data_IF_473285194196
#
_entry.id   IF_473285194196
#
_cell.length_a   1.000
_cell.length_b   1.000
_cell.length_c   1.000
_cell.angle_alpha   90.00
_cell.angle_beta   90.00
_cell.angle_gamma   90.00
#
_symmetry.space_group_name_H-M   'P 1'
#
loop_
_entity.id
_entity.type
_entity.pdbx_description
1 polymer ?
#
# COMPACT_ATOMS: atom_id res chain seq x y z
N UNK A 1 20.37 -2.38 -6.49
CA UNK A 1 18.87 -2.11 -4.90
C UNK A 1 19.68 -1.26 -4.20
N UNK A 2 18.52 -0.40 -4.16
CA UNK A 2 18.61 0.28 -2.53
C UNK A 2 17.53 0.01 -1.79
N UNK A 3 17.76 -0.02 -0.51
CA UNK A 3 17.12 -0.42 0.47
C UNK A 3 16.35 0.56 1.32
N UNK A 4 15.05 1.00 1.51
CA UNK A 4 14.58 2.20 2.39
C UNK A 4 15.49 2.36 3.85
N UNK A 5 15.68 3.80 4.06
CA UNK A 5 16.77 3.85 5.32
C UNK A 5 15.62 4.47 6.46
N UNK A 6 14.17 3.98 6.30
CA UNK A 6 13.60 4.11 7.63
C UNK A 6 12.43 2.65 7.23
N UNK A 7 11.88 2.73 8.76
CA UNK A 7 10.99 1.51 8.73
C UNK A 7 9.91 1.44 8.34
N UNK A 8 9.15 0.12 8.00
CA UNK A 8 7.20 0.24 7.62
C UNK A 8 6.92 0.76 8.52
N UNK A 9 7.13 0.64 9.82
CA UNK A 9 6.01 1.30 10.73
C UNK A 9 5.84 2.35 10.65
N UNK A 10 7.24 3.45 10.75
CA UNK A 10 7.61 5.18 10.25
C UNK A 10 6.34 5.14 9.27
N UNK A 11 6.97 5.21 8.42
CA UNK A 11 6.09 5.39 6.79
C UNK A 11 4.66 4.66 7.35
N UNK A 12 3.95 3.81 7.70
CA UNK A 12 2.73 3.27 8.23
C UNK A 12 2.17 4.51 8.93
N UNK A 13 3.01 4.99 10.03
CA UNK A 13 2.49 6.18 11.23
C UNK A 13 2.34 7.52 10.48
N UNK A 14 3.31 7.74 9.66
CA UNK A 14 3.29 9.16 8.75
C UNK A 14 2.26 9.00 8.00
N UNK A 15 1.85 7.95 7.30
CA UNK A 15 0.62 8.03 6.27
C UNK A 15 -0.47 8.35 6.26
N UNK A 16 -0.83 7.12 7.90
CA UNK A 16 -1.83 6.78 8.45
C UNK A 16 -2.39 8.82 9.01
N UNK A 17 -1.25 9.34 9.66
CA UNK A 17 -1.66 10.49 10.11
C UNK A 17 -2.17 11.84 9.43
N UNK A 18 -1.39 11.25 8.29
CA UNK A 18 -1.95 12.01 6.84
C UNK A 18 -2.83 11.91 6.42
N UNK A 19 -3.52 10.39 6.39
CA UNK A 19 -4.68 10.17 5.34
C UNK A 19 -6.16 10.65 6.75
N UNK A 20 -5.58 10.36 7.74
CA UNK A 20 -6.84 10.67 8.90
C UNK A 20 -7.01 12.62 9.06
N UNK A 21 -6.02 12.97 8.33
CA UNK A 21 -6.12 14.81 8.63
C UNK A 21 -7.53 15.01 7.64
N UNK A 22 -8.27 16.44 7.66
CA UNK A 22 -9.03 16.80 6.84
C UNK A 22 -8.92 16.74 5.32
N UNK A 23 -9.18 15.86 4.50
CA UNK A 23 -9.04 16.18 3.08
C UNK A 23 -10.78 15.78 2.52
N UNK A 24 -10.86 16.18 1.80
CA UNK A 24 -12.46 15.98 1.16
C UNK A 24 -12.93 14.58 0.74
N UNK A 25 -13.99 13.54 1.16
CA UNK A 25 -13.86 12.15 1.09
C UNK A 25 -13.75 11.15 2.12
N UNK A 26 -11.74 11.43 2.55
CA UNK A 26 -11.42 10.26 3.76
C UNK A 26 -11.32 10.94 5.13
N UNK A 27 -11.71 12.36 5.35
CA UNK A 27 -11.72 12.69 6.91
C UNK A 27 -11.92 11.09 7.73
N UNK A 28 -11.56 11.26 8.92
CA UNK A 28 -12.42 10.38 9.93
C UNK A 28 -13.83 10.87 10.34
N UNK A 29 -14.81 10.61 10.38
CA UNK A 29 -15.96 10.76 11.28
C UNK A 29 -16.32 10.98 12.24
N UNK A 30 -15.62 9.95 12.61
CA UNK A 30 -15.49 9.76 14.28
C UNK A 30 -13.87 9.44 14.98
N UNK A 31 -13.52 9.57 15.82
CA UNK A 31 -12.19 9.06 16.67
C UNK A 31 -12.30 7.54 17.09
N UNK A 32 -11.46 7.01 16.55
CA UNK A 32 -11.34 4.93 17.10
C UNK A 32 -11.55 5.55 18.45
N UNK A 33 -12.05 4.74 18.89
CA UNK A 33 -12.18 4.24 20.47
C UNK A 33 -10.99 2.47 20.15
N UNK A 34 -10.12 2.89 20.86
CA UNK A 34 -9.53 1.57 21.15
C UNK A 34 -9.92 1.01 22.14
N UNK A 35 -11.02 0.04 22.46
CA UNK A 35 -10.93 -0.68 24.11
C UNK A 35 -10.22 -0.87 24.52
N UNK A 36 -10.18 -0.94 26.45
CA UNK A 36 -9.07 -1.84 27.45
C UNK A 36 -8.97 -3.30 27.30
N UNK A 37 -7.93 -3.45 28.04
CA UNK A 37 -7.88 -4.90 27.93
C UNK A 37 -9.13 -5.78 28.52
N UNK A 38 -9.84 -4.94 29.54
CA UNK A 38 -10.62 -5.34 30.44
C UNK A 38 -11.93 -5.41 29.03
N UNK A 39 -12.16 -5.02 28.67
CA UNK A 39 -13.30 -4.32 27.17
C UNK A 39 -13.09 -5.51 26.21
N UNK A 40 -11.96 -5.78 25.74
CA UNK A 40 -11.78 -6.55 24.53
C UNK A 40 -12.00 -7.89 25.07
N UNK A 41 -12.60 -8.44 26.47
CA UNK A 41 -12.90 -9.68 26.62
C UNK A 41 -14.24 -9.99 26.37
N UNK A 42 -15.07 -8.53 26.70
CA UNK A 42 -16.40 -8.38 26.13
C UNK A 42 -16.65 -7.94 24.66
N UNK A 43 -15.77 -7.17 24.00
CA UNK A 43 -15.94 -6.79 22.27
C UNK A 43 -14.52 -7.30 21.51
N UNK A 44 -15.43 -7.77 20.61
CA UNK A 44 -14.38 -9.00 19.64
C UNK A 44 -13.54 -8.30 18.40
N UNK A 45 -13.57 -6.70 18.85
CA UNK A 45 -12.89 -5.61 18.15
C UNK A 45 -11.33 -4.86 18.84
N UNK A 46 -10.42 -5.13 18.04
CA UNK A 46 -9.50 -3.69 18.56
C UNK A 46 -9.81 -2.45 18.96
N UNK A 47 -10.46 -2.18 18.17
CA UNK A 47 -11.35 -0.89 17.94
C UNK A 47 -12.49 -0.61 17.25
N UNK A 48 -13.23 0.09 17.95
CA UNK A 48 -14.66 0.71 17.90
C UNK A 48 -14.83 1.83 17.33
N UNK A 49 -15.84 2.28 16.61
CA UNK A 49 -15.97 3.69 16.05
C UNK A 49 -17.63 3.82 15.88
N UNK A 50 -18.13 4.87 16.49
CA UNK A 50 -19.62 5.36 17.01
C UNK A 50 -20.14 5.62 15.74
N UNK A 51 -20.70 4.69 14.94
CA UNK A 51 -21.66 4.87 13.58
C UNK A 51 -23.22 5.62 14.15
N UNK A 52 -23.40 6.98 13.54
CA UNK A 52 -24.62 7.28 13.78
C UNK A 52 -25.49 6.28 12.68
N UNK A 53 -26.97 6.41 12.94
CA UNK A 53 -27.82 6.38 12.48
C UNK A 53 -28.01 7.00 11.06
N UNK A 54 -27.44 7.39 9.35
CA UNK A 54 -27.52 8.18 8.58
C UNK A 54 -26.45 8.43 7.81
N UNK A 55 -25.00 7.74 8.56
CA UNK A 55 -23.55 7.44 8.14
C UNK A 55 -23.41 6.48 7.39
N UNK A 56 -24.70 6.35 6.54
CA UNK A 56 -24.66 4.81 5.72
C UNK A 56 -23.74 5.20 4.27
N UNK A 57 -22.71 5.89 4.52
CA UNK A 57 -21.68 6.30 3.54
C UNK A 57 -20.42 6.05 3.58
N UNK A 58 -20.33 5.36 4.65
CA UNK A 58 -19.42 4.73 5.26
C UNK A 58 -18.60 3.44 4.16
N UNK A 59 -17.08 3.63 4.10
CA UNK A 59 -16.46 2.55 3.23
C UNK A 59 -15.39 2.12 4.11
N UNK A 60 -15.48 0.80 4.54
CA UNK A 60 -14.44 0.56 5.45
C UNK A 60 -13.08 0.15 4.26
N UNK A 61 -12.10 0.95 4.62
CA UNK A 61 -10.57 0.83 4.48
C UNK A 61 -9.52 0.46 5.28
N UNK A 62 -8.94 -0.76 4.10
CA UNK A 62 -8.06 -1.70 4.19
C UNK A 62 -6.90 -1.36 3.74
N UNK A 63 -6.21 -1.47 4.48
CA UNK A 63 -4.69 -0.64 3.74
C UNK A 63 -3.72 -2.03 4.40
N UNK A 64 -2.95 -2.26 3.56
CA UNK A 64 -1.84 -3.39 4.06
C UNK A 64 -0.37 -2.27 3.69
N UNK A 65 0.35 -1.77 4.56
CA UNK A 65 1.24 -0.80 4.20
C UNK A 65 2.46 -1.83 3.60
N UNK A 66 3.75 -1.57 3.16
CA UNK A 66 4.82 -2.22 2.36
C UNK A 66 6.31 -1.57 2.43
N UNK A 67 7.14 -2.11 2.98
CA UNK A 67 8.66 -1.14 2.39
C UNK A 67 8.76 -1.88 0.77
N UNK A 68 8.91 -0.59 0.37
CA UNK A 68 9.60 -1.17 -1.17
C UNK A 68 11.02 -0.66 -1.80
N UNK A 69 11.73 -1.51 -2.01
CA UNK A 69 13.10 -1.86 -2.52
C UNK A 69 13.12 -0.73 -3.55
N UNK A 70 13.88 0.06 -4.15
CA UNK A 70 14.58 1.06 -5.47
C UNK A 70 15.70 0.24 -6.37
N UNK A 71 15.14 -0.30 -7.38
CA UNK A 71 15.63 -1.30 -8.39
C UNK A 71 16.37 0.24 -9.50
N UNK A 72 17.44 0.55 -9.47
CA UNK A 72 18.09 1.27 -10.32
C UNK A 72 19.05 1.14 -11.32
N UNK A 73 19.50 -0.33 -11.45
CA UNK A 73 20.49 -1.14 -12.21
C UNK A 73 19.51 -1.96 -13.77
N UNK A 74 20.41 -1.50 -14.76
CA UNK A 74 19.75 -2.23 -16.29
C UNK A 74 19.95 -3.90 -16.10
N UNK A 75 20.53 -4.48 -14.95
CA UNK A 75 20.90 -6.09 -14.99
C UNK A 75 20.04 -6.61 -13.93
N UNK A 76 18.56 -5.61 -13.11
CA UNK A 76 17.97 -6.11 -12.37
C UNK A 76 16.89 -7.37 -12.87
N UNK A 77 16.48 -8.39 -12.61
CA UNK A 77 15.63 -9.49 -12.90
C UNK A 77 14.47 -9.05 -13.71
N UNK A 78 13.86 -7.86 -13.01
CA UNK A 78 12.35 -7.22 -14.03
C UNK A 78 12.39 -6.27 -14.57
N UNK A 79 13.49 -5.43 -14.80
CA UNK A 79 13.96 -4.69 -15.65
C UNK A 79 13.64 -4.49 -16.92
N UNK A 80 14.24 -6.08 -17.60
CA UNK A 80 13.71 -6.43 -19.27
C UNK A 80 12.50 -6.64 -19.21
N UNK A 81 11.53 -7.18 -18.39
CA UNK A 81 9.51 -7.71 -18.23
C UNK A 81 9.49 -6.00 -18.40
N UNK A 82 9.75 -4.93 -17.33
CA UNK A 82 8.91 -3.75 -17.16
C UNK A 82 9.63 -3.35 -19.00
N UNK A 83 10.59 -3.04 -19.27
CA UNK A 83 11.01 -2.23 -20.60
C UNK A 83 10.10 -3.02 -21.72
N UNK A 84 9.90 -3.88 -21.76
CA UNK A 84 9.04 -4.68 -22.89
C UNK A 84 7.87 -4.32 -22.90
N UNK A 85 7.21 -3.90 -21.94
CA UNK A 85 5.74 -3.93 -21.58
C UNK A 85 5.57 -2.15 -21.56
N UNK A 86 6.49 -1.57 -22.08
CA UNK A 86 6.75 -0.21 -22.24
C UNK A 86 6.83 1.12 -20.63
N UNK A 87 7.09 0.06 -20.09
CA UNK A 87 7.05 1.03 -18.47
C UNK A 87 8.56 1.68 -18.88
N UNK A 88 8.53 3.17 -18.55
CA UNK A 88 9.80 4.00 -18.71
C UNK A 88 10.18 3.89 -17.10
N UNK A 89 11.77 3.47 -17.70
CA UNK A 89 12.69 2.84 -16.00
C UNK A 89 13.70 3.69 -15.65
N UNK A 90 13.39 5.32 -16.98
CA UNK A 90 14.57 5.94 -16.40
C UNK A 90 14.89 6.33 -15.10
N UNK A 91 14.38 6.50 -13.75
CA UNK A 91 14.19 6.64 -12.78
C UNK A 91 14.68 5.17 -11.58
N UNK A 92 14.20 3.98 -12.76
CA UNK A 92 14.35 2.73 -11.88
C UNK A 92 13.47 2.57 -11.23
N UNK A 93 12.77 1.68 -11.06
CA UNK A 93 11.31 0.96 -10.30
C UNK A 93 11.59 0.25 -8.90
N UNK A 94 9.94 0.80 -8.44
CA UNK A 94 10.06 0.34 -7.00
C UNK A 94 9.60 -1.12 -6.39
N UNK A 95 9.90 -1.87 -6.25
CA UNK A 95 9.28 -3.14 -5.74
C UNK A 95 9.42 -3.69 -4.27
N UNK A 96 8.20 -4.58 -4.15
CA UNK A 96 8.00 -5.28 -3.09
C UNK A 96 7.32 -6.73 -2.98
N UNK A 97 7.67 -8.13 -1.85
CA UNK A 97 7.31 -8.77 -1.85
C UNK A 97 6.48 -9.47 -1.24
N UNK A 98 5.10 -9.73 -1.83
CA UNK A 98 4.43 -10.41 -1.14
C UNK A 98 4.44 -11.27 0.08
N UNK A 99 3.76 -10.98 1.26
CA UNK A 99 3.90 -12.11 2.17
C UNK A 99 3.31 -13.60 1.94
N UNK A 100 3.89 -14.55 1.59
CA UNK A 100 3.20 -15.71 1.70
C UNK A 100 3.27 -16.90 2.77
N UNK A 101 3.54 -16.66 3.60
CA UNK A 101 3.53 -17.23 4.70
C UNK A 101 2.46 -18.15 5.02
N UNK A 102 2.23 -19.22 6.03
CA UNK A 102 0.82 -20.21 6.75
C UNK A 102 -0.31 -19.16 6.62
N UNK A 103 -0.22 -18.15 6.66
CA UNK A 103 -1.50 -17.04 6.61
C UNK A 103 -2.18 -16.69 5.43
N UNK A 104 -2.04 -17.09 4.38
CA UNK A 104 -1.72 -16.08 2.65
C UNK A 104 -2.12 -14.96 2.68
N UNK A 105 -1.72 -14.13 3.20
CA UNK A 105 -2.34 -13.04 3.49
C UNK A 105 -2.76 -11.84 1.95
N UNK A 106 -2.07 -12.38 1.24
CA UNK A 106 -1.86 -11.38 -0.23
C UNK A 106 -3.21 -11.77 -1.03
N UNK A 107 -3.36 -13.52 -0.99
CA UNK A 107 -4.81 -13.99 -1.05
C UNK A 107 -5.65 -13.65 -0.74
N UNK A 108 -6.04 -13.82 0.89
CA UNK A 108 -7.08 -12.89 1.93
C UNK A 108 -6.97 -11.13 1.46
N UNK A 109 -6.26 -10.88 1.05
CA UNK A 109 -6.42 -9.15 0.45
C UNK A 109 -6.84 -8.86 -0.52
N UNK A 110 -6.58 -9.72 -1.82
CA UNK A 110 -6.89 -10.07 -2.67
C UNK A 110 -8.53 -10.45 -3.28
N UNK A 111 -8.52 -11.53 -2.15
CA UNK A 111 -10.34 -12.14 -2.28
C UNK A 111 -11.11 -10.68 -1.36
N UNK A 112 -10.90 -10.28 -0.18
CA UNK A 112 -11.55 -8.86 -0.11
C UNK A 112 -11.90 -8.01 -0.69
N UNK A 113 -10.66 -7.71 -1.47
CA UNK A 113 -10.66 -6.70 -2.86
C UNK A 113 -11.84 -7.37 -4.02
N UNK A 114 -12.47 -8.40 -3.96
CA UNK A 114 -13.31 -8.31 -4.73
C UNK A 114 -14.85 -7.92 -4.49
N UNK A 115 -14.60 -7.87 -2.97
CA UNK A 115 -16.06 -7.31 -2.03
C UNK A 115 -16.04 -6.45 -1.70
N UNK A 116 -14.81 -5.53 -1.37
CA UNK A 116 -14.62 -4.25 -0.90
C UNK A 116 -14.07 -3.52 -1.51
N UNK A 117 -13.97 -2.51 -2.20
CA UNK A 117 -13.95 -1.39 -3.39
C UNK A 117 -12.58 -0.56 -2.55
N UNK A 118 -12.35 -0.52 -1.51
CA UNK A 118 -11.27 -0.19 -0.65
C UNK A 118 -10.11 -0.69 0.40
N UNK A 119 -9.69 -2.17 -0.28
CA UNK A 119 -8.56 -2.71 -0.22
C UNK A 119 -7.48 -2.32 -0.92
N UNK A 120 -6.02 -1.86 -0.26
CA UNK A 120 -4.64 -1.45 -1.09
C UNK A 120 -3.98 -2.05 -0.39
N UNK A 121 -2.51 -2.59 -1.00
CA UNK A 121 -0.97 -1.88 -0.48
C UNK A 121 -0.83 -0.78 -0.72
N UNK A 122 0.09 -0.38 0.64
CA UNK A 122 0.32 1.30 -0.01
C UNK A 122 1.96 1.15 0.50
N UNK A 123 2.59 1.54 -0.66
CA UNK A 123 3.89 1.82 -0.40
C UNK A 123 4.85 2.89 -1.27
N UNK A 124 6.13 3.40 -0.36
CA UNK A 124 6.57 4.61 -0.72
C UNK A 124 7.22 4.59 -2.41
N UNK A 125 7.13 5.59 -2.52
CA UNK A 125 7.57 6.17 -3.97
C UNK A 125 9.09 6.72 -3.87
N UNK A 126 9.62 6.56 -3.18
CA UNK A 126 10.95 6.97 -2.07
C UNK A 126 11.52 5.83 -1.39
N UNK A 127 12.71 6.19 -0.91
CA UNK A 127 13.67 5.23 -0.43
C UNK A 127 14.39 6.34 0.83
N UNK A 128 14.86 7.69 0.68
CA UNK A 128 15.50 7.88 1.39
C UNK A 128 14.91 8.77 2.70
N UNK A 129 15.05 8.92 3.91
CA UNK A 129 14.72 9.27 5.34
C UNK A 129 14.52 10.57 4.92
N UNK A 130 15.79 11.41 4.54
CA UNK A 130 15.42 13.31 4.24
C UNK A 130 14.32 13.53 3.59
N UNK A 131 13.95 12.69 2.13
CA UNK A 131 12.55 12.53 1.93
C UNK A 131 11.47 12.31 2.68
N UNK A 132 11.51 11.52 3.25
CA UNK A 132 10.62 10.81 3.89
C UNK A 132 9.85 12.22 5.22
N UNK A 133 11.22 12.85 5.78
CA UNK A 133 10.96 13.88 6.89
C UNK A 133 10.36 14.77 6.18
N UNK A 134 11.22 15.18 4.76
CA UNK A 134 10.70 17.07 3.59
C UNK A 134 8.77 16.20 3.08
N UNK A 135 8.78 15.27 3.05
CA UNK A 135 7.08 14.99 2.89
C UNK A 135 6.39 15.09 3.84
N UNK A 136 6.94 14.18 4.96
CA UNK A 136 6.23 14.23 5.85
C UNK A 136 5.55 15.72 7.19
N UNK A 137 6.82 16.76 6.58
CA UNK A 137 6.71 18.28 7.05
C UNK A 137 5.37 18.95 5.99
N UNK A 138 5.64 18.01 4.98
CA UNK A 138 4.78 19.20 3.71
C UNK A 138 3.20 18.73 3.59
N UNK A 139 3.18 17.62 4.87
CA UNK A 139 1.85 16.76 4.10
C UNK A 139 1.97 15.83 2.78
N UNK A 140 3.05 15.42 2.34
CA UNK A 140 2.60 15.07 0.79
C UNK A 140 3.34 13.46 0.73
N UNK A 141 3.35 13.04 1.51
CA UNK A 141 3.36 11.39 2.11
C UNK A 141 2.22 10.37 1.05
N UNK A 142 1.28 10.80 1.10
CA UNK A 142 0.37 10.42 0.14
C UNK A 142 0.69 10.70 -1.13
N UNK A 143 0.89 11.78 -1.83
CA UNK A 143 1.43 12.21 -3.02
C UNK A 143 2.28 10.84 -3.34
N UNK A 144 3.67 10.88 -2.57
CA UNK A 144 4.60 10.12 -2.82
C UNK A 144 4.40 8.55 -2.53
N UNK A 145 3.11 8.56 -2.13
CA UNK A 145 3.02 6.57 -2.04
C UNK A 145 1.79 6.27 -3.38
N UNK A 146 2.32 5.15 -3.62
CA UNK A 146 1.68 4.07 -4.47
C UNK A 146 0.55 3.21 -3.91
N UNK A 147 -0.32 3.41 -4.56
CA UNK A 147 -1.71 2.82 -4.08
C UNK A 147 -2.21 1.83 -4.93
N UNK A 148 -1.75 0.84 -4.94
CA UNK A 148 -2.23 -0.55 -5.43
C UNK A 148 -3.40 -1.65 -4.88
N UNK A 149 -4.66 -0.93 -5.79
CA UNK A 149 -6.01 -1.72 -5.48
C UNK A 149 -5.67 -3.52 -5.63
N UNK A 150 -5.89 -3.98 -4.61
CA UNK A 150 -6.22 -5.50 -4.74
C UNK A 150 -6.93 -6.69 -5.31
N UNK A 151 -8.10 -5.64 -5.23
CA UNK A 151 -9.02 -6.04 -6.43
C UNK A 151 -8.49 -6.69 -7.96
N UNK A 152 -7.17 -5.45 -8.20
CA UNK A 152 -6.60 -5.77 -9.90
C UNK A 152 -5.14 -6.58 -9.77
N UNK A 153 -4.97 -7.30 -8.32
CA UNK A 153 -4.23 -8.14 -8.01
C UNK A 153 -4.18 -9.87 -8.49
N UNK A 154 -3.75 -10.36 -8.82
CA UNK A 154 -3.98 -12.08 -8.97
C UNK A 154 -3.71 -13.29 -7.86
N UNK A 155 -4.24 -13.79 -7.41
CA UNK A 155 -3.83 -14.62 -6.34
C UNK A 155 -2.29 -15.17 -6.76
N UNK A 156 -1.57 -15.75 -6.17
CA UNK A 156 -0.45 -16.07 -5.93
C UNK A 156 -0.39 -17.74 -5.36
N UNK A 157 0.12 -18.71 -5.87
CA UNK A 157 0.38 -19.90 -5.43
C UNK A 157 2.42 -20.31 -5.16
N UNK A 158 2.88 -19.54 -5.69
CA UNK A 158 4.16 -19.85 -5.58
C UNK A 158 4.62 -18.56 -5.01
N UNK A 159 5.94 -19.49 -4.61
CA UNK A 159 7.03 -18.22 -3.67
C UNK A 159 7.35 -17.26 -4.18
N UNK A 160 7.85 -16.90 -5.43
CA UNK A 160 8.84 -15.70 -5.82
C UNK A 160 7.57 -14.79 -6.69
N UNK A 161 6.90 -14.05 -6.14
CA UNK A 161 6.40 -12.91 -6.50
C UNK A 161 6.25 -10.97 -6.36
N UNK A 162 6.91 -10.45 -7.16
CA UNK A 162 7.40 -9.22 -7.35
C UNK A 162 5.96 -8.20 -6.89
N UNK A 163 5.75 -7.50 -6.81
CA UNK A 163 4.27 -6.14 -7.19
C UNK A 163 5.56 -5.21 -7.54
N UNK A 164 5.75 -4.58 -8.81
CA UNK A 164 6.46 -3.97 -9.41
C UNK A 164 5.65 -2.46 -9.85
N UNK A 165 6.66 -1.24 -9.67
CA UNK A 165 5.59 -0.10 -10.50
C UNK A 165 6.91 1.28 -10.20
N UNK A 166 6.38 2.25 -10.80
CA UNK A 166 7.63 3.77 -10.61
C UNK A 166 6.81 4.76 -10.41
N UNK A 167 7.25 5.73 -10.34
CA UNK A 167 6.86 6.97 -10.09
C UNK A 167 5.99 7.47 -10.80
N UNK A 168 6.80 7.35 -12.33
CA UNK A 168 6.07 7.95 -13.48
C UNK A 168 5.20 7.68 -14.24
N UNK A 169 4.58 6.36 -13.69
CA UNK A 169 3.12 5.28 -14.45
C UNK A 169 2.53 4.81 -13.25
N UNK A 170 1.31 5.18 -13.78
CA UNK A 170 0.20 4.96 -13.58
C UNK A 170 0.02 3.21 -13.57
N UNK A 171 0.76 2.83 -13.79
CA UNK A 171 0.65 0.93 -13.95
C UNK A 171 1.79 0.05 -13.26
N UNK A 172 1.90 -0.68 -12.76
CA UNK A 172 2.13 -1.79 -12.42
C UNK A 172 2.30 -3.15 -12.73
N UNK A 173 3.76 -4.06 -12.39
CA UNK A 173 3.91 -4.92 -12.90
C UNK A 173 3.61 -6.24 -11.59
N UNK A 174 3.03 -7.45 -11.81
CA UNK A 174 3.00 -8.53 -11.04
C UNK A 174 4.09 -9.58 -11.67
N UNK A 175 5.38 -10.16 -11.14
CA UNK A 175 6.30 -10.46 -12.22
C UNK A 175 6.62 -11.79 -12.61
N UNK A 176 5.94 -13.00 -11.81
CA UNK A 176 5.59 -14.37 -12.09
C UNK A 176 4.68 -14.47 -13.11
N UNK A 177 3.43 -14.14 -13.02
CA UNK A 177 2.67 -13.93 -14.28
C UNK A 177 2.35 -12.62 -14.58
N UNK A 178 3.57 -12.39 -15.72
CA UNK A 178 3.38 -10.81 -15.89
C UNK A 178 2.25 -10.15 -16.20
N UNK A 179 0.97 -10.03 -15.28
CA UNK A 179 -0.23 -9.21 -15.52
C UNK A 179 0.35 -7.70 -15.46
N UNK A 180 -0.11 -6.91 -16.15
CA UNK A 180 -0.32 -5.06 -15.40
C UNK A 180 -1.32 -4.80 -14.59
N UNK A 181 -1.07 -3.78 -13.39
CA UNK A 181 -2.50 -3.53 -12.86
C UNK A 181 -2.62 -1.69 -13.03
N UNK A 182 -3.25 -0.88 -12.81
CA UNK A 182 -3.09 0.04 -12.51
C UNK A 182 -2.51 0.55 -11.09
N UNK A 183 -1.71 1.85 -10.77
CA UNK A 183 -1.15 2.16 -9.82
C UNK A 183 -1.25 3.18 -9.77
N UNK A 184 -2.28 4.37 -8.76
CA UNK A 184 -2.29 5.72 -8.31
C UNK A 184 -0.75 6.23 -8.21
N UNK A 185 -0.31 6.72 -8.82
CA UNK A 185 0.96 7.85 -8.73
C UNK A 185 0.74 8.95 -9.33
N UNK A 186 1.18 10.21 -8.69
CA UNK A 186 0.76 11.26 -8.63
C UNK A 186 0.37 12.19 -10.22
#
# INVERSE_FOLDING_TARGET
MVSPTFSEFQFTYGLTRELEGPRPGTGLIDLPRIPTQNQEAELPADMVSSLRRGDARLAPLFIQYKRAEKMVRSNAGQWAKLENRGINLSEGYFRFRPYLGENEQHNKLVELGQHQPLVFYVAPMFIDHDEYREYAANEELYDHAAFIQCANLQRITDEDHYITYTSMANRGVMCSEPMTFPVRTK
#
